data_IF_562534330838
#
_entry.id   IF_562534330838
#
_cell.length_a   1.000
_cell.length_b   1.000
_cell.length_c   1.000
_cell.angle_alpha   90.00
_cell.angle_beta   90.00
_cell.angle_gamma   90.00
#
_symmetry.space_group_name_H-M   'P 1'
#
loop_
_entity.id
_entity.type
_entity.pdbx_description
1 polymer ?
#
# COMPACT_ATOMS: atom_id res chain seq x y z
N UNK A 1 24.98 0.52 -38.24
CA UNK A 1 23.71 0.90 -38.37
C UNK A 1 22.61 0.14 -37.76
N UNK A 2 22.70 -0.25 -36.43
CA UNK A 2 22.03 -1.77 -36.03
C UNK A 2 21.81 -1.84 -34.69
N UNK A 3 22.13 -0.64 -33.67
CA UNK A 3 22.20 -0.51 -32.51
C UNK A 3 21.10 -0.04 -32.08
N UNK A 4 20.05 0.89 -32.76
CA UNK A 4 19.28 2.09 -32.17
C UNK A 4 17.68 1.15 -31.87
N UNK A 5 17.42 -0.30 -32.29
CA UNK A 5 16.19 -0.38 -32.45
C UNK A 5 16.08 -1.67 -31.34
N UNK A 6 16.53 -1.83 -30.72
CA UNK A 6 16.30 -3.10 -29.31
C UNK A 6 15.69 -2.50 -27.89
N UNK A 7 15.26 -1.38 -27.88
CA UNK A 7 14.31 -0.81 -26.99
C UNK A 7 13.22 -0.16 -27.27
N UNK A 8 12.14 -0.58 -28.18
CA UNK A 8 10.91 -0.13 -27.98
C UNK A 8 9.70 -1.08 -27.42
N UNK A 9 10.32 -1.11 -25.97
CA UNK A 9 9.39 -1.56 -24.85
C UNK A 9 7.83 -1.32 -25.54
N UNK A 10 7.28 -3.14 -25.63
CA UNK A 10 6.34 -3.30 -25.45
C UNK A 10 4.92 -3.06 -24.61
N UNK A 11 4.20 -2.39 -25.18
CA UNK A 11 2.98 -2.31 -23.72
C UNK A 11 2.85 -3.26 -23.22
N UNK A 12 2.44 -4.70 -23.86
CA UNK A 12 2.28 -5.86 -23.55
C UNK A 12 3.38 -6.60 -22.77
N UNK A 13 4.93 -6.03 -22.96
CA UNK A 13 5.35 -6.93 -22.24
C UNK A 13 5.81 -6.20 -20.73
N UNK A 14 5.31 -5.12 -20.43
CA UNK A 14 5.68 -4.46 -19.47
C UNK A 14 5.27 -5.07 -17.67
N UNK A 15 4.41 -5.97 -17.87
CA UNK A 15 4.07 -6.90 -16.65
C UNK A 15 5.03 -7.80 -16.73
N UNK A 16 5.78 -8.56 -17.14
CA UNK A 16 6.58 -9.25 -17.17
C UNK A 16 8.15 -8.55 -16.93
N UNK A 17 8.56 -7.53 -17.63
CA UNK A 17 9.56 -6.43 -16.80
C UNK A 17 9.01 -6.07 -15.49
N UNK A 18 8.00 -5.52 -15.18
CA UNK A 18 7.52 -5.09 -13.60
C UNK A 18 7.90 -6.47 -12.62
N UNK A 19 7.56 -7.60 -13.20
CA UNK A 19 8.13 -9.18 -12.34
C UNK A 19 9.76 -9.53 -12.39
N UNK A 20 9.94 -9.30 -13.91
CA UNK A 20 11.50 -9.42 -13.14
C UNK A 20 12.53 -8.42 -12.29
N UNK A 21 12.17 -6.77 -12.89
CA UNK A 21 12.70 -6.27 -12.06
C UNK A 21 12.32 -6.16 -10.62
N UNK A 22 11.25 -6.41 -10.62
CA UNK A 22 11.35 -6.71 -8.33
C UNK A 22 12.09 -7.69 -8.26
N UNK A 23 12.02 -9.20 -8.74
CA UNK A 23 12.70 -10.19 -8.28
C UNK A 23 14.32 -10.09 -8.54
N UNK A 24 14.37 -8.63 -9.23
CA UNK A 24 16.12 -8.80 -9.36
C UNK A 24 16.49 -7.52 -8.04
N UNK A 25 15.72 -6.72 -7.93
CA UNK A 25 16.17 -5.61 -6.83
C UNK A 25 15.23 -5.49 -5.78
N UNK A 26 15.01 -6.83 -5.07
CA UNK A 26 13.87 -6.99 -4.45
C UNK A 26 15.17 -7.16 -3.15
N UNK A 27 16.06 -8.10 -2.89
CA UNK A 27 17.06 -8.41 -2.54
C UNK A 27 17.82 -6.70 -1.89
N UNK A 28 18.38 -6.06 -2.75
CA UNK A 28 19.05 -4.43 -2.59
C UNK A 28 17.77 -3.75 -1.69
N UNK A 29 16.65 -3.84 -2.13
CA UNK A 29 15.50 -3.21 -1.49
C UNK A 29 15.15 -3.64 0.33
N UNK A 30 15.77 -4.49 0.26
CA UNK A 30 15.31 -5.62 1.58
C UNK A 30 14.67 -6.21 1.43
N UNK A 31 13.80 -6.56 0.63
CA UNK A 31 12.07 -7.83 -0.01
C UNK A 31 13.12 -8.68 -0.25
N UNK A 32 12.28 -9.61 0.38
CA UNK A 32 11.95 -11.30 -0.31
C UNK A 32 10.98 -11.55 -0.80
N UNK A 33 11.06 -12.59 -1.82
CA UNK A 33 10.20 -11.89 -3.03
C UNK A 33 9.77 -13.91 -3.60
N UNK A 34 10.33 -14.59 -3.09
CA UNK A 34 10.57 -15.82 -3.17
C UNK A 34 9.59 -17.04 -3.33
N UNK A 35 9.13 -16.85 -2.18
CA UNK A 35 7.54 -16.91 -2.18
C UNK A 35 6.00 -16.45 -2.47
N UNK A 36 6.91 -15.53 -3.57
CA UNK A 36 5.33 -14.83 -4.27
C UNK A 36 5.49 -15.48 -5.62
N UNK A 37 4.18 -15.57 -5.84
CA UNK A 37 4.00 -15.84 -7.91
C UNK A 37 4.47 -14.49 -8.56
N UNK A 38 4.14 -14.55 -9.61
CA UNK A 38 4.89 -14.09 -10.65
C UNK A 38 3.38 -12.85 -10.88
N UNK A 39 1.96 -13.34 -10.53
CA UNK A 39 0.72 -12.22 -10.45
C UNK A 39 0.87 -11.53 -9.12
N UNK A 40 1.13 -12.06 -7.78
CA UNK A 40 1.33 -11.52 -6.88
C UNK A 40 2.31 -10.21 -6.75
N UNK A 41 3.34 -10.31 -7.60
CA UNK A 41 4.36 -8.83 -7.85
C UNK A 41 3.75 -7.99 -8.70
N UNK A 42 2.90 -8.30 -9.73
CA UNK A 42 2.43 -7.26 -10.38
C UNK A 42 1.22 -6.98 -9.92
N UNK A 43 0.20 -7.54 -10.11
CA UNK A 43 -1.13 -6.97 -9.77
C UNK A 43 -1.47 -6.83 -7.77
N UNK A 44 -2.50 -6.65 -7.91
CA UNK A 44 -3.12 -6.23 -6.33
C UNK A 44 -4.56 -7.34 -6.56
N UNK A 45 -4.06 -8.14 -5.13
CA UNK A 45 -5.51 -9.18 -4.99
C UNK A 45 -6.15 -8.35 -3.96
N UNK A 46 -7.26 -8.25 -4.10
CA UNK A 46 -8.22 -8.16 -2.90
C UNK A 46 -9.09 -9.76 -2.62
N UNK A 47 -9.05 -9.53 -1.39
CA UNK A 47 -10.17 -10.71 -0.60
C UNK A 47 -11.17 -9.75 -0.40
N UNK A 48 -12.75 -10.12 -0.13
CA UNK A 48 -13.66 -10.17 0.73
C UNK A 48 -13.84 -11.19 1.59
N UNK A 49 -13.88 -10.79 2.61
CA UNK A 49 -13.95 -11.62 4.04
C UNK A 49 -15.29 -11.56 4.79
N UNK A 50 -16.10 -11.98 4.75
CA UNK A 50 -17.34 -12.20 5.17
C UNK A 50 -17.23 -12.31 6.93
N UNK A 51 -17.89 -10.87 7.30
CA UNK A 51 -18.92 -10.45 7.20
C UNK A 51 -18.86 -9.08 6.35
N UNK A 52 -17.78 -8.09 6.72
CA UNK A 52 -17.79 -7.34 6.39
C UNK A 52 -15.88 -6.76 6.39
N UNK A 53 -15.20 -7.40 5.74
CA UNK A 53 -13.98 -7.09 5.70
C UNK A 53 -13.40 -7.26 4.36
N UNK A 54 -12.40 -6.22 4.15
CA UNK A 54 -11.77 -6.39 2.96
C UNK A 54 -10.28 -6.35 2.98
N UNK A 55 -9.40 -7.42 2.60
CA UNK A 55 -7.76 -7.01 1.97
C UNK A 55 -7.61 -6.96 1.24
N UNK A 56 -6.88 -6.10 0.48
CA UNK A 56 -6.29 -5.78 -0.72
C UNK A 56 -4.71 -5.61 -0.19
N UNK A 57 -3.99 -6.91 -0.64
CA UNK A 57 -3.00 -7.19 -0.86
C UNK A 57 -1.72 -6.56 -1.96
N UNK A 58 -0.66 -6.08 -1.86
CA UNK A 58 0.61 -6.21 -3.04
C UNK A 58 1.85 -6.37 -2.13
N UNK A 59 2.82 -7.00 -3.21
CA UNK A 59 4.10 -7.11 -2.62
C UNK A 59 4.72 -6.89 -1.52
N UNK A 60 4.48 -5.54 -1.09
CA UNK A 60 5.33 -4.47 -0.20
C UNK A 60 4.00 -4.06 0.76
N UNK A 61 2.84 -4.44 0.26
CA UNK A 61 2.12 -3.77 1.23
C UNK A 61 0.63 -4.35 1.37
N UNK A 62 -0.15 -4.13 2.94
CA UNK A 62 -1.23 -4.82 2.90
C UNK A 62 -2.46 -3.78 3.38
N UNK A 63 -3.42 -3.43 3.04
CA UNK A 63 -4.35 -2.30 3.23
C UNK A 63 -5.64 -3.46 4.01
N UNK A 64 -5.63 -3.50 5.14
CA UNK A 64 -6.92 -4.04 6.12
C UNK A 64 -8.49 -3.19 5.85
N UNK A 65 -9.73 -3.18 5.58
CA UNK A 65 -10.50 -2.26 5.90
C UNK A 65 -11.71 -2.91 6.56
N UNK A 66 -12.31 -2.62 7.20
CA UNK A 66 -13.78 -2.93 8.00
C UNK A 66 -14.93 -2.10 8.15
N UNK A 67 -15.51 -2.86 7.87
CA UNK A 67 -16.94 -1.69 7.97
C UNK A 67 -17.44 -2.51 9.67
N UNK A 68 -17.90 -1.66 10.40
CA UNK A 68 -18.81 -2.06 11.64
C UNK A 68 -20.10 -1.08 11.23
N UNK A 69 -21.31 -1.78 11.57
CA UNK A 69 -22.52 -1.15 11.71
C UNK A 69 -22.62 0.19 12.70
N UNK A 70 -23.76 1.08 12.55
CA UNK A 70 -23.68 1.87 13.51
C UNK A 70 -24.38 0.82 14.76
N UNK A 71 -24.68 1.21 15.84
CA UNK A 71 -25.52 0.75 17.14
C UNK A 71 -27.02 1.23 16.90
N UNK A 72 -27.16 2.31 16.34
CA UNK A 72 -28.53 3.00 16.52
C UNK A 72 -29.02 3.17 15.26
N UNK A 73 -28.40 3.44 14.57
CA UNK A 73 -28.81 3.84 13.17
C UNK A 73 -28.14 3.04 11.91
N UNK A 74 -29.15 2.16 11.23
CA UNK A 74 -29.17 1.11 9.96
C UNK A 74 -28.28 1.91 8.97
N UNK A 75 -28.73 3.45 8.73
CA UNK A 75 -27.94 3.90 7.28
C UNK A 75 -26.51 4.46 7.71
N UNK A 76 -25.45 3.67 8.59
CA UNK A 76 -24.45 4.64 9.09
C UNK A 76 -24.02 3.13 9.60
N UNK A 77 -22.08 3.52 8.99
CA UNK A 77 -21.33 2.55 9.70
C UNK A 77 -19.91 3.15 9.88
N UNK A 78 -19.06 2.71 10.82
CA UNK A 78 -17.71 3.01 11.09
C UNK A 78 -16.79 2.13 10.32
N UNK A 79 -16.11 2.45 9.76
CA UNK A 79 -14.64 2.15 8.73
C UNK A 79 -13.62 2.32 9.68
N UNK A 80 -12.88 1.05 9.80
CA UNK A 80 -11.57 1.09 10.19
C UNK A 80 -11.04 0.78 9.35
N UNK A 81 -9.43 1.70 8.95
CA UNK A 81 -8.73 1.36 7.73
C UNK A 81 -7.28 1.40 8.61
N UNK A 82 -6.45 0.10 7.92
CA UNK A 82 -5.25 -0.65 8.26
C UNK A 82 -4.42 -0.35 6.91
N UNK A 83 -3.21 0.38 6.96
CA UNK A 83 -2.06 0.10 6.05
C UNK A 83 -0.77 -0.36 6.55
N UNK A 84 -0.55 -1.72 6.42
CA UNK A 84 0.69 -1.97 6.68
C UNK A 84 1.93 -2.03 5.36
N UNK A 85 2.56 -1.33 5.78
CA UNK A 85 4.04 -1.00 4.85
C UNK A 85 4.79 -1.61 4.79
N UNK A 86 5.85 -2.76 4.52
CA UNK A 86 7.26 -2.58 4.59
C UNK A 86 7.52 -1.49 4.36
N UNK A 87 8.77 -1.21 4.96
CA UNK A 87 10.01 -0.02 4.36
C UNK A 87 10.52 -0.84 4.00
N UNK A 88 11.72 -0.28 2.90
CA UNK A 88 12.31 -0.81 2.51
C UNK A 88 14.00 -0.74 3.31
N UNK A 89 15.24 -1.19 3.09
CA UNK A 89 15.95 -0.97 3.68
C UNK A 89 16.56 0.21 4.11
N UNK A 90 17.51 0.46 4.80
CA UNK A 90 17.93 1.49 4.75
C UNK A 90 19.64 1.79 3.74
N UNK A 91 19.95 1.01 3.36
CA UNK A 91 20.37 0.64 1.87
C UNK A 91 19.77 1.48 0.93
N UNK A 92 18.72 1.29 0.57
CA UNK A 92 18.10 0.99 -0.34
C UNK A 92 17.25 2.62 -1.37
N UNK A 93 17.83 3.40 -0.42
CA UNK A 93 17.88 4.95 -0.85
C UNK A 93 19.30 5.26 -2.03
N UNK A 94 20.08 4.27 -1.68
CA UNK A 94 21.12 4.20 -2.00
C UNK A 94 21.33 3.42 -3.89
N UNK A 95 20.51 2.81 -3.63
CA UNK A 95 20.69 1.59 -4.49
C UNK A 95 19.95 1.61 -6.32
N UNK A 96 18.63 2.31 -5.39
CA UNK A 96 16.81 2.53 -6.65
C UNK A 96 17.03 4.10 -6.94
N UNK A 97 17.18 4.91 -6.31
CA UNK A 97 17.10 6.31 -6.73
C UNK A 97 15.21 6.06 -6.71
N UNK A 98 15.16 5.81 -5.42
CA UNK A 98 13.55 5.34 -4.60
C UNK A 98 12.25 6.79 -4.59
N UNK A 99 12.66 7.79 -5.81
CA UNK A 99 12.38 9.50 -5.41
C UNK A 99 10.87 8.97 -4.81
N UNK A 100 9.30 8.09 -5.19
CA UNK A 100 8.68 7.76 -4.93
C UNK A 100 8.12 6.62 -3.95
N UNK A 101 8.65 5.69 -3.18
CA UNK A 101 8.87 5.13 -2.02
C UNK A 101 8.68 6.01 -1.48
N UNK A 102 7.95 5.39 0.06
CA UNK A 102 7.80 6.38 1.40
C UNK A 102 9.18 5.89 2.02
N UNK A 103 9.78 6.87 2.08
CA UNK A 103 11.52 6.62 3.32
C UNK A 103 10.99 5.96 4.65
N UNK A 104 12.05 5.62 4.84
CA UNK A 104 11.53 4.82 6.38
C UNK A 104 11.63 6.00 6.97
N UNK A 105 10.32 5.83 7.96
CA UNK A 105 10.46 7.03 8.96
C UNK A 105 10.27 6.66 10.02
N UNK A 106 11.39 7.21 11.08
CA UNK A 106 11.83 6.39 12.04
C UNK A 106 10.58 5.74 13.02
N UNK A 107 10.30 4.55 13.32
CA UNK A 107 9.43 4.06 14.13
C UNK A 107 8.93 4.81 15.53
N UNK A 108 7.86 5.74 15.33
CA UNK A 108 8.01 6.49 16.90
C UNK A 108 8.60 5.00 18.28
N UNK A 109 9.07 5.78 19.07
CA UNK A 109 9.23 5.30 20.65
C UNK A 109 7.67 4.81 21.32
N UNK A 110 7.03 5.91 21.06
CA UNK A 110 5.74 5.60 21.21
C UNK A 110 4.52 5.25 20.25
N UNK A 111 3.29 4.41 20.61
CA UNK A 111 2.18 4.28 19.59
C UNK A 111 1.76 6.08 19.38
N UNK A 112 1.83 6.39 18.16
CA UNK A 112 0.51 7.53 18.06
C UNK A 112 -0.61 7.48 18.46
N UNK A 113 -1.27 8.42 19.12
CA UNK A 113 -2.51 8.79 19.82
C UNK A 113 -3.75 8.92 18.46
N UNK A 114 -4.84 8.00 18.25
CA UNK A 114 -5.56 7.86 17.77
C UNK A 114 -6.38 8.92 17.16
N UNK A 115 -6.46 9.99 16.68
CA UNK A 115 -7.08 10.96 16.62
C UNK A 115 -8.70 10.23 15.37
N UNK A 116 -9.65 10.75 16.07
CA UNK A 116 -11.16 10.79 15.73
C UNK A 116 -11.42 11.69 14.84
N UNK A 117 -12.26 12.04 13.58
CA UNK A 117 -12.62 12.68 13.11
C UNK A 117 -14.15 12.91 12.61
N UNK A 118 -14.83 13.60 12.33
CA UNK A 118 -15.88 13.26 11.42
C UNK A 118 -16.00 13.81 9.87
N UNK A 119 -16.68 13.27 9.19
CA UNK A 119 -17.30 13.58 7.51
C UNK A 119 -17.19 14.65 7.25
N UNK A 120 -17.83 16.15 8.35
CA UNK A 120 -17.66 17.25 8.39
C UNK A 120 -16.68 17.88 8.66
N UNK A 121 -15.71 17.32 9.39
CA UNK A 121 -14.25 17.64 9.67
C UNK A 121 -13.44 17.87 8.55
N UNK A 122 -13.62 16.80 7.48
CA UNK A 122 -13.00 16.84 6.53
C UNK A 122 -13.36 17.75 5.52
N UNK A 123 -14.63 17.57 5.28
CA UNK A 123 -15.70 18.61 4.29
C UNK A 123 -14.98 20.27 4.30
N UNK A 124 -14.86 20.55 5.61
CA UNK A 124 -14.26 21.62 6.34
C UNK A 124 -13.53 21.98 6.00
N UNK A 125 -12.14 21.22 5.67
CA UNK A 125 -10.64 21.10 5.56
C UNK A 125 -9.96 21.50 6.72
N UNK A 126 -10.36 20.99 7.54
CA UNK A 126 -9.61 20.91 8.96
C UNK A 126 -8.71 19.67 9.00
N UNK A 127 -9.32 18.63 8.84
CA UNK A 127 -8.72 17.45 8.96
C UNK A 127 -8.37 16.87 7.11
N UNK A 128 -7.03 16.04 6.46
CA UNK A 128 -7.14 15.71 5.55
C UNK A 128 -7.15 14.39 5.75
N UNK A 129 -7.36 13.43 4.79
CA UNK A 129 -7.49 11.71 4.46
C UNK A 129 -6.08 11.35 4.00
N UNK A 130 -4.72 11.87 5.07
CA UNK A 130 -3.57 11.10 5.27
C UNK A 130 -3.92 9.38 6.17
N UNK A 131 -3.74 8.32 5.74
CA UNK A 131 -4.16 7.04 6.01
C UNK A 131 -3.05 7.56 7.33
N UNK A 132 -3.61 7.57 8.39
CA UNK A 132 -2.79 7.37 9.72
C UNK A 132 -3.95 6.06 10.31
N UNK A 133 -3.84 5.26 11.30
CA UNK A 133 -4.73 4.53 12.33
C UNK A 133 -6.25 5.40 12.39
N UNK A 134 -7.17 5.90 11.88
CA UNK A 134 -7.84 6.40 11.93
C UNK A 134 -9.62 5.29 12.06
N UNK A 135 -10.44 5.90 12.73
CA UNK A 135 -11.30 5.51 12.32
C UNK A 135 -12.20 6.81 12.21
N UNK A 136 -13.36 6.68 11.19
CA UNK A 136 -14.36 7.46 10.57
C UNK A 136 -15.48 7.26 10.68
N UNK A 137 -16.28 8.12 10.99
CA UNK A 137 -18.08 8.06 10.92
C UNK A 137 -18.23 8.58 9.58
N UNK A 138 -19.18 7.51 8.67
CA UNK A 138 -19.92 7.53 7.81
C UNK A 138 -21.48 7.60 7.89
#
# INVERSE_FOLDING_TARGET
MAWILKNIGRVLDIRKDVQKKRRDMGPDLGYNYDLLSDEELSDIFQHNIFPNMLITLQPDKALIMRARPHHSDPSKCYWDKVTLVMPPSDNAEIVADLQFMPKPKPIPDERPEREEFTQEDVIAGEKRWILRLTKMFI
#
